data_IF_265242000472
#
_entry.id   IF_265242000472
#
_cell.length_a   1.000
_cell.length_b   1.000
_cell.length_c   1.000
_cell.angle_alpha   90.00
_cell.angle_beta   90.00
_cell.angle_gamma   90.00
#
_symmetry.space_group_name_H-M   'P 1'
#
loop_
_entity.id
_entity.type
_entity.pdbx_description
1 polymer ?
#
# COMPACT_ATOMS: atom_id res chain seq x y z
N UNK A 1 -10.37 1.65 3.69
CA UNK A 1 -10.54 0.94 5.72
C UNK A 1 -9.38 -0.49 4.92
N UNK A 2 -9.31 -1.41 5.78
CA UNK A 2 -8.74 -2.89 5.43
C UNK A 2 -9.78 -3.43 4.00
N UNK A 3 -9.11 -4.03 3.46
CA UNK A 3 -9.87 -4.61 2.03
C UNK A 3 -9.42 -3.64 1.22
N UNK A 4 -9.22 -2.56 1.28
CA UNK A 4 -9.10 -0.77 0.68
C UNK A 4 -8.17 -1.20 -0.66
N UNK A 5 -8.53 -1.14 -2.47
CA UNK A 5 -7.10 -1.10 -2.86
C UNK A 5 -7.08 0.39 -3.00
N UNK A 6 -5.24 0.56 -2.28
CA UNK A 6 -4.49 1.76 -2.92
C UNK A 6 -3.51 1.93 -3.96
N UNK A 7 -3.45 3.14 -4.11
CA UNK A 7 -2.28 3.47 -5.02
C UNK A 7 -1.05 3.95 -4.17
N UNK A 8 -0.09 4.05 -4.47
CA UNK A 8 1.12 4.55 -3.67
C UNK A 8 1.18 5.90 -4.35
N UNK A 9 1.26 7.04 -3.96
CA UNK A 9 1.55 8.57 -4.00
C UNK A 9 2.94 9.11 -3.43
N UNK A 10 3.93 8.53 -3.69
CA UNK A 10 5.19 9.12 -3.30
C UNK A 10 6.30 8.79 -4.12
N UNK A 11 6.64 10.05 -4.67
CA UNK A 11 7.94 9.73 -5.65
C UNK A 11 9.01 9.40 -5.09
N UNK A 12 9.24 9.97 -4.06
CA UNK A 12 10.73 9.29 -3.16
C UNK A 12 10.59 7.55 -3.22
N UNK A 13 9.58 6.84 -3.37
CA UNK A 13 9.34 5.37 -2.81
C UNK A 13 9.71 4.88 -4.13
N UNK A 14 9.78 3.45 -4.12
CA UNK A 14 9.93 2.50 -5.40
C UNK A 14 8.50 2.02 -5.52
N UNK A 15 8.07 2.21 -4.78
CA UNK A 15 6.78 1.36 -4.81
C UNK A 15 5.52 2.80 -5.53
N UNK A 16 6.02 3.79 -5.99
CA UNK A 16 5.47 5.25 -6.47
C UNK A 16 5.04 4.28 -7.97
N UNK A 17 3.05 4.48 -7.74
CA UNK A 17 2.44 4.12 -8.60
C UNK A 17 1.83 2.76 -8.45
N UNK A 18 2.73 1.76 -7.69
CA UNK A 18 1.80 0.52 -7.46
C UNK A 18 0.84 0.17 -6.74
N UNK A 19 -0.02 -0.56 -7.15
CA UNK A 19 -1.19 -1.06 -6.74
C UNK A 19 -1.21 -2.00 -5.20
N UNK A 20 -2.11 -1.80 -4.57
CA UNK A 20 -2.01 -2.96 -3.25
C UNK A 20 -3.04 -2.96 -2.77
N UNK A 21 -3.02 -3.90 -1.81
CA UNK A 21 -4.23 -4.19 -0.70
C UNK A 21 -4.38 -3.54 0.54
N UNK A 22 -4.69 -2.81 1.17
CA UNK A 22 -4.58 -2.90 2.98
C UNK A 22 -5.24 -3.69 3.22
N UNK A 23 -3.87 -4.54 4.47
CA UNK A 23 -4.29 -5.67 5.13
C UNK A 23 -4.31 -5.13 6.47
N UNK A 24 -4.12 -4.20 6.83
CA UNK A 24 -4.11 -3.82 8.56
C UNK A 24 -3.81 -2.24 8.60
N UNK A 25 -4.88 -1.38 9.21
CA UNK A 25 -4.45 0.08 9.47
C UNK A 25 -3.75 0.30 11.08
N UNK A 26 -2.40 0.85 11.69
CA UNK A 26 -2.17 1.60 12.64
C UNK A 26 -2.08 2.54 13.11
N UNK A 27 -2.22 3.60 13.81
CA UNK A 27 -2.12 4.65 13.92
C UNK A 27 -2.34 5.22 12.37
N UNK A 28 -1.57 6.23 12.12
CA UNK A 28 -0.87 6.57 10.91
C UNK A 28 -0.28 6.09 9.68
N UNK A 29 -0.26 4.49 10.30
CA UNK A 29 -0.13 3.59 8.97
C UNK A 29 -0.51 2.50 8.53
N UNK A 30 -0.16 2.12 7.35
CA UNK A 30 -1.39 0.58 6.55
C UNK A 30 -0.62 -0.33 6.18
N UNK A 31 -0.35 -1.28 6.61
CA UNK A 31 0.36 -2.51 6.05
C UNK A 31 -0.71 -2.87 4.56
N UNK A 32 0.34 -2.57 3.28
CA UNK A 32 -0.49 -2.98 2.18
C UNK A 32 0.52 -4.19 1.68
N UNK A 33 -0.65 -4.63 1.29
CA UNK A 33 0.08 -5.78 0.14
C UNK A 33 0.13 -5.76 -1.28
N UNK A 34 1.30 -6.27 -1.90
CA UNK A 34 0.95 -6.14 -2.97
C UNK A 34 1.58 -7.55 -3.82
N UNK A 35 0.90 -7.65 -4.92
CA UNK A 35 0.83 -9.51 -5.57
C UNK A 35 1.26 -9.22 -6.76
N UNK A 36 2.48 -9.87 -7.37
CA UNK A 36 2.97 -9.83 -8.76
C UNK A 36 3.32 -11.19 -9.40
N UNK A 37 2.52 -12.12 -9.66
CA UNK A 37 2.78 -13.54 -10.19
C UNK A 37 2.94 -14.48 -9.24
N UNK A 38 4.79 -14.89 -9.22
CA UNK A 38 5.07 -16.01 -8.02
C UNK A 38 5.50 -15.30 -6.80
N UNK A 39 5.22 -13.70 -6.75
CA UNK A 39 6.08 -12.82 -4.95
C UNK A 39 4.77 -12.32 -4.79
N UNK A 40 4.39 -12.28 -3.45
CA UNK A 40 3.71 -11.42 -2.50
C UNK A 40 4.68 -10.51 -1.31
N UNK A 41 4.33 -8.93 -1.81
CA UNK A 41 5.06 -8.24 -0.31
C UNK A 41 4.34 -7.90 0.73
N UNK A 42 4.01 -7.78 1.46
CA UNK A 42 3.68 -6.91 2.36
C UNK A 42 4.85 -6.11 3.02
N UNK A 43 3.93 -4.57 3.17
CA UNK A 43 4.95 -3.40 3.13
C UNK A 43 3.71 -2.40 4.09
N UNK A 44 4.92 -2.00 5.22
CA UNK A 44 4.18 -0.96 6.54
C UNK A 44 4.29 0.85 5.68
N UNK A 45 3.27 1.26 5.24
CA UNK A 45 3.55 2.44 4.56
C UNK A 45 2.77 3.98 5.47
N UNK A 46 3.06 5.07 5.30
CA UNK A 46 2.56 6.26 5.94
C UNK A 46 1.02 6.19 4.84
N UNK A 47 0.11 6.57 6.07
CA UNK A 47 -1.66 6.80 5.07
C UNK A 47 -1.32 8.21 4.04
N UNK A 48 -0.85 9.29 4.48
CA UNK A 48 -0.26 9.68 3.44
C UNK A 48 0.01 9.82 1.94
N UNK A 49 0.74 8.78 1.95
CA UNK A 49 1.59 8.26 0.22
C UNK A 49 0.38 7.15 -0.21
N UNK A 50 -0.87 7.04 0.46
CA UNK A 50 -1.76 5.79 -0.37
C UNK A 50 -2.87 7.08 -0.19
N UNK A 51 -3.02 6.92 -1.91
CA UNK A 51 -4.50 6.90 -2.08
C UNK A 51 -5.58 6.23 -2.67
N UNK A 52 -6.72 5.92 -2.25
CA UNK A 52 -7.57 5.21 -2.09
C UNK A 52 -8.43 5.01 -3.66
N UNK A 53 -8.27 4.17 -4.10
CA UNK A 53 -9.09 3.49 -5.86
C UNK A 53 -10.11 2.50 -6.00
#
# INVERSE_FOLDING_TARGET
MPGTTVVVRDVRSIYNGYRGFVQRISGSQAAVLFEGGNWDKLVTMPLKTLEAS
#
